data_IF_671707334991
#
_entry.id   IF_671707334991
#
_cell.length_a   1.000
_cell.length_b   1.000
_cell.length_c   1.000
_cell.angle_alpha   90.00
_cell.angle_beta   90.00
_cell.angle_gamma   90.00
#
_symmetry.space_group_name_H-M   'P 1'
#
loop_
_entity.id
_entity.type
_entity.pdbx_description
1 polymer ?
#
# COMPACT_ATOMS: atom_id res chain seq x y z
N UNK A 1 -14.68 -15.10 -3.30
CA UNK A 1 -14.08 -14.59 -4.23
C UNK A 1 -13.17 -13.47 -5.01
N UNK A 2 -13.79 -12.33 -4.85
CA UNK A 2 -13.51 -11.27 -4.92
C UNK A 2 -12.73 -10.67 -3.98
N UNK A 3 -12.40 -10.50 -3.12
CA UNK A 3 -11.10 -10.40 -2.04
C UNK A 3 -9.52 -10.99 -2.57
N UNK A 4 -9.33 -12.34 -2.87
CA UNK A 4 -8.24 -12.45 -3.94
C UNK A 4 -8.05 -11.77 -4.98
N UNK A 5 -8.30 -11.43 -5.72
CA UNK A 5 -8.01 -10.35 -6.40
C UNK A 5 -7.20 -9.52 -6.43
N UNK A 6 -7.54 -9.21 -5.58
CA UNK A 6 -7.33 -7.55 -4.63
C UNK A 6 -6.03 -8.02 -3.90
N UNK A 7 -6.31 -8.91 -3.07
CA UNK A 7 -4.77 -9.33 -2.08
C UNK A 7 -3.77 -9.86 -3.52
N UNK A 8 -3.61 -10.29 -4.40
CA UNK A 8 -2.90 -10.64 -5.08
C UNK A 8 -2.64 -9.61 -6.21
N UNK A 9 -3.14 -8.82 -6.86
CA UNK A 9 -2.73 -6.82 -6.92
C UNK A 9 -1.36 -6.44 -5.86
N UNK A 10 -2.16 -6.08 -5.29
CA UNK A 10 -0.94 -5.56 -3.89
C UNK A 10 0.10 -6.76 -3.59
N UNK A 11 -0.10 -7.54 -3.61
CA UNK A 11 0.95 -8.73 -3.13
C UNK A 11 2.12 -8.97 -4.72
N UNK A 12 1.58 -8.44 -5.71
CA UNK A 12 2.43 -8.28 -7.04
C UNK A 12 3.21 -7.10 -7.12
N UNK A 13 2.13 -6.03 -6.53
CA UNK A 13 2.58 -4.57 -6.55
C UNK A 13 4.11 -4.35 -5.75
N UNK A 14 3.67 -5.19 -4.46
CA UNK A 14 4.43 -4.86 -3.14
C UNK A 14 6.10 -5.88 -3.87
N UNK A 15 5.87 -6.96 -4.44
CA UNK A 15 6.73 -7.38 -5.12
C UNK A 15 7.98 -6.32 -5.93
N UNK A 16 7.09 -5.99 -7.06
CA UNK A 16 7.64 -5.27 -7.61
C UNK A 16 8.22 -3.86 -6.71
N UNK A 17 7.76 -3.66 -6.10
CA UNK A 17 8.58 -2.53 -5.18
C UNK A 17 10.08 -2.93 -4.22
N UNK A 18 9.43 -3.97 -3.81
CA UNK A 18 10.43 -4.55 -3.01
C UNK A 18 12.02 -5.22 -3.89
N UNK A 19 11.57 -5.49 -5.32
CA UNK A 19 12.83 -5.69 -6.09
C UNK A 19 13.35 -4.43 -6.88
N UNK A 20 12.87 -3.59 -6.80
CA UNK A 20 13.21 -2.01 -7.72
C UNK A 20 13.54 -1.39 -6.64
N UNK A 21 13.54 -1.82 -5.17
CA UNK A 21 14.49 -0.97 -4.18
C UNK A 21 15.30 -1.23 -3.54
N UNK A 22 16.18 -2.56 -4.31
CA UNK A 22 17.37 -3.22 -3.99
C UNK A 22 18.15 -2.55 -4.91
N UNK A 23 19.07 -1.72 -4.21
CA UNK A 23 20.27 -0.90 -5.17
C UNK A 23 20.97 -2.04 -6.21
N UNK A 24 21.83 -3.38 -5.56
CA UNK A 24 22.39 -3.67 -7.10
C UNK A 24 21.03 -4.50 -8.20
N UNK A 25 19.69 -4.33 -7.95
CA UNK A 25 18.90 -4.54 -8.92
C UNK A 25 19.40 -3.52 -9.90
N UNK A 26 18.82 -2.30 -9.93
CA UNK A 26 19.19 -0.82 -10.64
C UNK A 26 20.89 -1.28 -11.56
N UNK A 27 21.33 -1.50 -10.66
CA UNK A 27 22.83 -2.04 -11.17
C UNK A 27 23.20 -2.57 -12.18
N UNK A 28 22.36 -4.10 -11.77
CA UNK A 28 22.32 -5.31 -13.06
C UNK A 28 21.19 -4.86 -13.87
N UNK A 29 20.43 -4.19 -13.79
CA UNK A 29 19.22 -4.12 -14.80
C UNK A 29 19.31 -2.84 -15.69
N UNK A 30 19.73 -1.55 -15.40
CA UNK A 30 20.43 -0.32 -15.63
C UNK A 30 18.73 0.20 -14.96
N UNK A 31 18.84 1.93 -15.20
CA UNK A 31 17.90 2.99 -14.20
C UNK A 31 16.72 3.19 -15.06
N UNK A 32 16.61 2.69 -16.25
CA UNK A 32 15.40 2.41 -17.21
C UNK A 32 14.52 0.67 -16.97
N UNK A 33 14.91 0.32 -16.81
CA UNK A 33 14.49 -1.26 -16.16
C UNK A 33 14.36 -1.26 -14.40
N UNK A 34 14.90 -0.46 -13.82
CA UNK A 34 14.62 -0.30 -12.45
C UNK A 34 13.28 0.48 -11.92
N UNK A 35 13.67 1.27 -13.19
CA UNK A 35 11.80 2.40 -13.42
C UNK A 35 10.99 1.83 -13.46
N UNK A 36 11.23 1.21 -14.28
CA UNK A 36 9.89 0.49 -15.18
C UNK A 36 9.57 -0.36 -14.29
N UNK A 37 10.30 -1.33 -13.08
CA UNK A 37 9.48 -2.30 -12.15
C UNK A 37 8.79 -1.26 -11.64
N UNK A 38 9.14 -0.74 -10.97
CA UNK A 38 8.42 0.58 -9.85
C UNK A 38 7.10 0.91 -10.88
N UNK A 39 7.03 1.36 -11.92
CA UNK A 39 6.00 1.73 -12.27
C UNK A 39 4.77 0.72 -12.96
N UNK A 40 5.25 -0.81 -13.03
CA UNK A 40 4.33 -1.66 -13.22
C UNK A 40 4.24 -2.08 -11.97
N UNK A 41 4.98 -1.94 -10.94
CA UNK A 41 4.47 -2.15 -9.31
C UNK A 41 3.05 -0.97 -8.62
N UNK A 42 3.59 0.00 -9.29
CA UNK A 42 2.51 1.15 -9.22
C UNK A 42 1.16 0.41 -9.90
N UNK A 43 1.24 0.12 -11.37
CA UNK A 43 -0.37 0.17 -12.06
C UNK A 43 -0.39 -1.25 -11.28
N UNK A 44 -0.08 -2.43 -10.16
CA UNK A 44 -0.85 -2.82 -9.61
C UNK A 44 -1.25 -3.02 -8.16
N UNK A 45 -0.61 -2.18 -7.79
CA UNK A 45 -1.39 -1.00 -6.87
C UNK A 45 -2.86 -0.59 -6.89
N UNK A 46 -2.88 0.23 -8.00
CA UNK A 46 -3.87 1.13 -8.55
C UNK A 46 -5.08 -0.08 -9.23
N UNK A 47 -4.51 -1.17 -10.05
CA UNK A 47 -5.37 -1.77 -10.18
C UNK A 47 -6.23 -2.85 -8.67
N UNK A 48 -5.49 -3.16 -7.69
CA UNK A 48 -5.64 -3.35 -6.88
C UNK A 48 -6.80 -2.72 -5.72
N UNK A 49 -6.17 -1.36 -5.79
CA UNK A 49 -6.72 -0.48 -4.52
C UNK A 49 -8.18 -0.34 -5.51
N UNK A 50 -8.45 -0.19 -7.05
CA UNK A 50 -9.60 0.15 -7.57
C UNK A 50 -10.93 -0.75 -7.69
N UNK A 51 -10.15 -2.45 -7.64
CA UNK A 51 -10.90 -3.21 -6.89
C UNK A 51 -11.15 -3.60 -5.51
N UNK A 52 -10.31 -2.86 -4.63
CA UNK A 52 -10.40 -2.64 -3.17
C UNK A 52 -11.96 -1.23 -2.73
N UNK A 53 -11.81 -0.47 -3.32
CA UNK A 53 -12.58 0.39 -3.74
C UNK A 53 -14.25 0.10 -4.29
N UNK A 54 -14.25 -0.38 -5.24
CA UNK A 54 -15.44 -0.45 -6.34
C UNK A 54 -15.77 -2.00 -6.20
N UNK A 55 -15.29 -3.09 -6.14
CA UNK A 55 -15.65 -4.22 -6.44
C UNK A 55 -15.90 -4.94 -4.74
N UNK A 56 -15.00 -4.72 -4.17
CA UNK A 56 -14.98 -5.28 -2.52
C UNK A 56 -16.41 -5.31 -1.35
N UNK A 57 -17.46 -4.43 -1.92
CA UNK A 57 -18.53 -4.37 -1.41
C UNK A 57 -18.65 -3.44 -0.51
N UNK A 58 -17.61 -2.36 -0.57
CA UNK A 58 -17.66 -1.28 0.65
C UNK A 58 -18.42 -0.23 -0.09
N UNK A 59 -19.38 0.51 0.59
CA UNK A 59 -20.47 1.46 -0.46
C UNK A 59 -19.97 2.49 0.61
N UNK A 60 -20.17 3.71 -0.26
CA UNK A 60 -19.81 5.59 0.06
C UNK A 60 -20.57 5.84 1.39
N UNK A 61 -20.42 6.13 2.76
CA UNK A 61 -20.75 6.78 3.72
C UNK A 61 -22.28 7.21 3.59
N UNK A 62 -22.86 6.85 4.19
CA UNK A 62 -24.78 7.37 4.37
C UNK A 62 -25.52 7.62 5.58
N UNK A 63 -26.19 8.19 5.99
CA UNK A 63 -26.62 8.73 7.09
C UNK A 63 -26.99 7.44 7.83
N UNK A 64 -26.33 6.81 9.45
CA UNK A 64 -26.61 5.89 9.50
C UNK A 64 -26.07 4.94 9.37
N UNK A 65 -24.50 4.75 8.39
CA UNK A 65 -23.45 4.42 8.32
C UNK A 65 -22.58 3.99 9.92
N UNK A 66 -22.20 2.90 10.02
CA UNK A 66 -21.02 2.75 11.57
C UNK A 66 -20.11 3.45 11.18
N UNK A 67 -19.51 3.82 12.17
CA UNK A 67 -18.10 4.08 12.32
C UNK A 67 -17.32 3.46 11.31
N UNK A 68 -17.21 1.95 11.80
CA UNK A 68 -15.89 1.31 10.84
C UNK A 68 -16.80 1.24 9.42
N UNK A 69 -17.57 1.03 9.08
CA UNK A 69 -17.83 1.13 7.71
C UNK A 69 -17.64 2.30 7.35
N UNK A 70 -17.76 3.54 7.52
CA UNK A 70 -17.47 4.69 7.14
C UNK A 70 -15.65 4.79 7.07
N UNK A 71 -15.51 4.34 8.24
CA UNK A 71 -13.89 4.06 8.47
C UNK A 71 -13.08 3.13 6.95
N UNK A 72 -13.26 2.29 6.90
CA UNK A 72 -13.30 1.59 6.24
C UNK A 72 -13.47 2.05 4.26
N UNK A 73 -14.28 2.84 4.28
CA UNK A 73 -14.82 2.66 3.15
C UNK A 73 -13.71 4.09 2.43
N UNK A 74 -13.38 5.10 4.05
CA UNK A 74 -12.40 5.96 3.19
C UNK A 74 -11.26 5.40 3.48
N UNK A 75 -10.84 4.50 4.22
CA UNK A 75 -9.33 3.77 3.96
C UNK A 75 -9.43 3.39 2.66
N UNK A 76 -9.99 2.62 1.94
CA UNK A 76 -10.27 2.14 0.43
C UNK A 76 -9.72 4.16 -0.43
N UNK A 77 -10.62 4.61 -0.34
CA UNK A 77 -11.31 5.89 -1.17
C UNK A 77 -9.63 6.42 -1.01
N UNK A 78 -8.77 6.80 0.08
CA UNK A 78 -7.41 7.67 0.29
C UNK A 78 -6.46 6.50 -0.30
N UNK A 79 -6.64 5.47 -0.03
CA UNK A 79 -5.38 4.53 -0.40
C UNK A 79 -5.71 4.55 -1.89
N UNK A 80 -6.71 4.50 -2.43
CA UNK A 80 -6.77 4.26 -3.87
C UNK A 80 -6.10 6.09 -4.53
N UNK A 81 -6.69 7.13 -3.91
CA UNK A 81 -6.10 8.31 -4.45
C UNK A 81 -4.48 8.49 -4.07
N UNK A 82 -3.50 7.83 -2.72
CA UNK A 82 -2.41 7.43 -2.43
C UNK A 82 -1.56 6.48 -4.00
N UNK A 83 -2.35 5.45 -4.62
CA UNK A 83 -1.43 5.08 -5.61
C UNK A 83 -1.80 5.44 -7.11
N UNK A 84 -3.15 6.48 -7.05
CA UNK A 84 -2.37 7.59 -8.22
C UNK A 84 -1.75 8.81 -7.96
N UNK A 85 -1.00 9.29 -7.08
CA UNK A 85 0.25 10.17 -7.03
C UNK A 85 1.66 8.89 -6.66
N UNK A 86 1.37 7.67 -6.70
CA UNK A 86 2.61 6.49 -6.86
C UNK A 86 2.99 6.29 -8.37
N UNK A 87 1.75 6.46 -9.15
CA UNK A 87 1.79 5.99 -10.37
C UNK A 87 2.14 7.42 -11.43
N UNK A 88 2.41 8.69 -10.95
CA UNK A 88 2.75 9.90 -11.19
C UNK A 88 3.70 9.81 -11.12
N UNK A 89 4.37 9.61 -9.44
CA UNK A 89 5.55 9.46 -9.21
C UNK A 89 6.28 8.65 -10.39
N UNK A 90 6.24 7.25 -10.38
CA UNK A 90 6.74 6.41 -10.81
C UNK A 90 6.58 6.56 -12.65
N UNK A 91 5.76 7.01 -12.93
CA UNK A 91 5.55 7.53 -14.92
C UNK A 91 6.77 8.65 -14.69
N UNK A 92 6.45 9.34 -13.89
CA UNK A 92 7.55 10.91 -14.65
C UNK A 92 9.45 9.90 -14.00
N UNK A 93 9.67 9.42 -13.07
CA UNK A 93 11.37 8.47 -13.32
C UNK A 93 11.20 8.07 -14.20
N UNK A 94 10.34 7.44 -14.72
CA UNK A 94 10.67 6.54 -15.94
C UNK A 94 10.56 7.31 -17.30
N UNK A 95 9.68 8.01 -16.99
CA UNK A 95 9.98 9.17 -18.60
C UNK A 95 11.44 9.55 -18.13
N UNK A 96 12.06 10.08 -17.35
CA UNK A 96 13.47 10.71 -17.04
C UNK A 96 14.21 10.10 -17.20
N UNK A 97 14.50 8.83 -17.04
CA UNK A 97 15.41 7.79 -17.05
C UNK A 97 15.56 7.41 -18.97
N UNK A 98 14.42 7.06 -19.83
CA UNK A 98 14.08 7.31 -20.84
C UNK A 98 14.90 8.44 -21.77
N UNK A 99 14.51 9.66 -21.21
CA UNK A 99 15.36 11.01 -21.56
C UNK A 99 16.28 11.77 -21.00
N UNK A 100 16.83 11.57 -21.51
CA UNK A 100 18.18 12.08 -21.37
C UNK A 100 18.37 13.88 -20.92
N UNK A 101 17.26 14.58 -21.45
CA UNK A 101 17.17 15.74 -21.70
C UNK A 101 16.28 16.10 -20.33
N UNK A 102 15.74 14.74 -20.07
CA UNK A 102 14.42 15.52 -18.95
C UNK A 102 15.42 15.55 -17.79
N UNK A 103 14.63 16.44 -16.99
CA UNK A 103 15.34 16.64 -15.69
C UNK A 103 14.70 16.65 -14.20
N UNK A 104 15.06 16.21 -13.53
CA UNK A 104 14.70 15.80 -11.99
C UNK A 104 13.95 17.07 -11.27
N UNK A 105 12.70 17.19 -10.84
CA UNK A 105 11.86 18.23 -10.42
C UNK A 105 12.77 18.49 -8.95
N UNK A 106 12.74 19.19 -8.32
CA UNK A 106 13.91 19.96 -7.28
C UNK A 106 12.29 19.81 -5.94
N UNK A 107 12.89 19.23 -4.62
CA UNK A 107 11.52 18.94 -3.69
C UNK A 107 11.07 17.66 -3.42
N UNK A 108 9.79 17.77 -3.34
CA UNK A 108 9.03 16.91 -3.19
C UNK A 108 8.34 16.12 -4.01
N UNK A 109 8.25 14.95 -4.38
CA UNK A 109 7.73 14.12 -5.05
C UNK A 109 6.51 13.76 -4.94
N UNK A 110 5.66 13.24 -5.94
CA UNK A 110 4.65 13.42 -6.38
C UNK A 110 4.40 11.58 -4.73
N UNK A 111 5.03 11.22 -4.94
CA UNK A 111 4.83 9.77 -4.02
C UNK A 111 5.13 10.07 -2.17
N UNK A 112 5.73 11.14 -2.25
CA UNK A 112 5.47 11.73 -0.73
C UNK A 112 3.99 11.97 -0.29
N UNK A 113 3.30 12.47 -1.54
CA UNK A 113 1.99 13.12 -1.10
C UNK A 113 0.92 11.81 -1.03
N UNK A 114 1.64 10.36 -2.11
CA UNK A 114 0.98 9.47 -1.84
C UNK A 114 1.28 8.14 -0.45
N UNK A 115 2.57 8.71 0.26
CA UNK A 115 2.87 8.20 1.33
C UNK A 115 2.05 8.67 2.49
N UNK A 116 2.06 10.22 2.58
CA UNK A 116 0.78 11.04 3.01
C UNK A 116 -0.62 9.89 3.42
N UNK A 117 -1.02 9.92 1.95
CA UNK A 117 -2.65 9.01 1.43
C UNK A 117 -2.59 7.73 2.69
N UNK A 118 -1.60 7.05 2.12
CA UNK A 118 -1.57 5.23 2.49
C UNK A 118 -1.16 5.65 3.98
N UNK A 119 -0.42 6.25 4.90
CA UNK A 119 -0.82 6.80 6.75
C UNK A 119 -2.02 7.21 6.79
N UNK A 120 -2.72 8.01 6.65
CA UNK A 120 -4.15 8.06 6.26
C UNK A 120 -5.21 6.65 6.06
N UNK A 121 -4.85 6.31 5.28
CA UNK A 121 -5.56 5.47 4.61
C UNK A 121 -5.26 4.10 5.92
N UNK A 122 -3.79 3.69 6.72
CA UNK A 122 -4.01 3.27 7.63
C UNK A 122 -4.77 3.39 8.89
N UNK A 123 -4.27 4.44 8.97
CA UNK A 123 -5.05 5.44 10.01
C UNK A 123 -6.80 4.87 10.34
N UNK A 124 -7.43 5.08 9.21
CA UNK A 124 -8.94 4.87 9.10
C UNK A 124 -8.86 3.32 9.02
N UNK A 125 -8.35 2.41 8.38
CA UNK A 125 -8.03 0.98 8.69
C UNK A 125 -7.74 0.74 10.11
N UNK A 126 -6.68 1.52 10.89
CA UNK A 126 -7.00 0.97 12.65
C UNK A 126 -7.85 0.91 13.08
N UNK A 127 -8.55 2.67 12.99
CA UNK A 127 -9.75 2.71 13.35
C UNK A 127 -11.21 1.87 12.98
N UNK A 128 -11.22 1.41 12.05
CA UNK A 128 -12.23 0.54 11.64
C UNK A 128 -12.23 -0.99 12.16
N UNK A 129 -10.97 -1.29 12.61
CA UNK A 129 -10.37 -2.40 13.15
C UNK A 129 -10.70 -2.86 14.75
N UNK A 130 -9.97 -1.47 15.13
CA UNK A 130 -10.17 -1.49 16.66
C UNK A 130 -11.94 -1.08 16.95
N UNK A 131 -12.57 -0.60 16.08
CA UNK A 131 -14.18 -0.36 16.54
C UNK A 131 -14.96 -2.41 16.41
N UNK A 132 -14.45 -3.00 15.71
CA UNK A 132 -14.85 -4.00 15.42
C UNK A 132 -14.29 -5.06 16.19
N UNK A 133 -13.11 -5.53 16.76
CA UNK A 133 -11.99 -6.67 16.95
C UNK A 133 -11.41 -6.09 18.59
N UNK A 134 -11.57 -4.58 18.68
CA UNK A 134 -10.74 -4.16 19.50
C UNK A 134 -9.64 -3.70 19.14
N UNK A 135 -8.45 -2.72 20.51
CA UNK A 135 -7.34 -2.35 19.89
C UNK A 135 -6.53 -3.28 19.94
N UNK A 136 -6.42 -4.24 20.45
CA UNK A 136 -5.29 -5.30 20.87
C UNK A 136 -5.73 -6.75 20.65
N UNK A 137 -5.36 -7.48 19.27
CA UNK A 137 -6.20 -8.79 19.18
C UNK A 137 -4.75 -9.25 17.97
N UNK A 138 -3.49 -9.89 18.38
CA UNK A 138 -2.13 -10.01 17.62
C UNK A 138 -2.86 -11.44 17.35
N UNK A 139 -3.54 -12.01 17.42
CA UNK A 139 -3.86 -13.56 17.27
C UNK A 139 -4.95 -13.07 15.80
N UNK A 140 -5.55 -12.10 15.85
CA UNK A 140 -6.85 -11.58 14.50
C UNK A 140 -6.18 -11.57 13.63
N UNK A 141 -6.36 -12.14 12.43
CA UNK A 141 -5.77 -12.01 11.14
C UNK A 141 -5.65 -10.86 10.28
N UNK A 142 -6.70 -9.91 11.10
CA UNK A 142 -7.52 -8.52 10.38
C UNK A 142 -6.26 -7.47 11.11
N UNK A 143 -5.85 -7.57 12.31
CA UNK A 143 -5.35 -6.88 13.18
C UNK A 143 -4.01 -6.94 12.81
N UNK A 144 -3.03 -8.00 12.08
CA UNK A 144 -2.13 -8.43 11.84
C UNK A 144 -1.90 -7.84 10.56
N UNK A 145 -2.70 -7.36 9.73
CA UNK A 145 -3.14 -7.26 8.18
C UNK A 145 -2.73 -5.19 8.52
N UNK A 146 -3.33 -5.09 8.84
CA UNK A 146 -3.74 -3.38 9.37
C UNK A 146 -2.83 -3.37 9.83
N UNK A 147 -2.23 -3.43 11.13
CA UNK A 147 -0.78 -2.86 11.65
C UNK A 147 0.16 -3.32 10.67
N UNK A 148 0.47 -4.58 10.01
CA UNK A 148 1.57 -4.89 8.61
C UNK A 148 1.62 -3.23 7.77
N UNK A 149 0.13 -3.02 7.32
CA UNK A 149 0.05 -2.07 6.35
C UNK A 149 0.25 -0.58 7.10
N UNK A 150 -0.18 -0.42 8.23
CA UNK A 150 0.53 0.49 9.13
C UNK A 150 2.05 1.00 9.60
N UNK A 151 2.78 -0.15 9.77
CA UNK A 151 3.94 0.35 9.53
C UNK A 151 4.74 0.05 8.18
N UNK A 152 4.43 -0.52 7.11
CA UNK A 152 4.26 -0.09 5.66
C UNK A 152 4.20 1.33 5.27
N UNK A 153 3.29 1.92 5.72
CA UNK A 153 2.87 3.14 5.67
C UNK A 153 3.91 3.94 6.13
N UNK A 154 4.72 3.95 7.32
CA UNK A 154 5.25 4.39 7.78
C UNK A 154 6.81 4.08 7.01
N UNK A 155 7.05 3.40 6.86
CA UNK A 155 8.32 2.91 5.98
C UNK A 155 8.33 3.59 4.89
N UNK A 156 7.14 3.42 3.93
CA UNK A 156 7.19 4.51 2.80
C UNK A 156 6.86 5.90 2.79
N UNK A 157 6.82 6.32 4.04
CA UNK A 157 6.90 7.75 4.62
C UNK A 157 8.50 8.13 4.92
N UNK A 158 9.02 7.68 5.37
CA UNK A 158 10.35 7.87 5.51
C UNK A 158 11.12 7.42 4.47
N UNK A 159 10.71 6.59 3.28
CA UNK A 159 11.28 6.82 2.44
C UNK A 159 11.10 8.18 1.57
N UNK A 160 9.59 8.55 1.76
CA UNK A 160 9.62 9.71 1.15
C UNK A 160 10.30 10.89 1.37
N UNK A 161 10.68 10.81 2.64
CA UNK A 161 11.43 11.86 3.40
C UNK A 161 13.04 11.64 2.73
N UNK A 162 13.51 10.34 2.80
CA UNK A 162 15.02 10.03 2.28
C UNK A 162 14.99 10.73 0.91
N UNK A 163 13.94 10.85 0.17
CA UNK A 163 13.99 10.95 -1.60
C UNK A 163 13.31 12.16 -1.87
N UNK A 164 13.73 12.90 -0.52
CA UNK A 164 13.04 14.72 -0.99
C UNK A 164 14.87 14.92 -1.94
N UNK A 165 14.57 15.72 -2.58
CA UNK A 165 15.56 16.44 -3.78
C UNK A 165 15.77 18.05 -3.25
N UNK A 166 16.92 17.83 -2.47
CA UNK A 166 17.52 18.88 -2.29
C UNK A 166 17.39 19.84 -3.28
N UNK A 167 17.09 21.54 -3.60
CA UNK A 167 17.23 21.92 -4.38
C UNK A 167 18.45 22.61 -5.03
N UNK A 168 19.18 22.86 -3.77
CA UNK A 168 20.92 23.79 -4.20
C UNK A 168 21.86 22.68 -4.94
N UNK A 169 21.55 21.43 -4.69
CA UNK A 169 22.30 20.25 -4.73
C UNK A 169 21.71 19.53 -5.70
N UNK A 170 20.51 18.93 -5.99
CA UNK A 170 19.99 18.28 -6.55
C UNK A 170 20.21 17.14 -6.42
N UNK A 171 20.61 16.48 -4.85
CA UNK A 171 20.46 15.31 -4.19
C UNK A 171 19.52 14.76 -3.04
N UNK A 172 19.44 13.78 -3.28
CA UNK A 172 18.27 12.87 -2.05
C UNK A 172 18.67 13.68 -0.60
N UNK A 173 18.10 13.60 0.23
CA UNK A 173 18.12 14.17 0.94
C UNK A 173 19.00 12.81 2.16
N UNK A 174 18.59 11.51 1.59
CA UNK A 174 19.28 10.03 1.88
C UNK A 174 18.61 8.95 1.21
N UNK A 175 19.49 8.62 0.34
CA UNK A 175 19.53 7.53 -0.87
C UNK A 175 19.40 6.38 -0.09
N UNK A 176 20.05 6.02 1.24
CA UNK A 176 19.96 4.94 1.72
C UNK A 176 18.45 4.87 2.13
N UNK A 177 17.35 5.94 2.83
CA UNK A 177 16.94 6.06 3.59
C UNK A 177 15.39 5.86 2.42
N UNK A 178 15.71 6.43 1.01
CA UNK A 178 14.73 6.34 -0.06
C UNK A 178 14.72 4.91 -0.83
N UNK A 179 15.89 4.05 -0.27
CA UNK A 179 15.46 2.67 -0.90
C UNK A 179 15.26 1.66 0.01
N UNK A 180 15.85 1.81 1.22
CA UNK A 180 15.23 0.79 2.61
C UNK A 180 14.10 1.31 3.10
N UNK A 181 13.40 2.74 2.93
CA UNK A 181 11.77 2.84 3.33
C UNK A 181 11.04 1.92 2.62
N UNK A 182 11.22 2.53 1.36
CA UNK A 182 10.14 1.31 -0.31
C UNK A 182 10.49 0.38 0.09
N UNK A 183 11.60 -0.35 0.29
CA UNK A 183 11.93 -2.05 0.75
C UNK A 183 11.12 -2.52 1.83
N UNK A 184 11.16 -2.10 3.03
CA UNK A 184 10.48 -2.45 4.04
C UNK A 184 9.38 -2.31 4.12
N UNK A 185 8.88 -0.81 3.55
CA UNK A 185 7.43 -1.09 3.00
C UNK A 185 6.71 -1.87 2.37
N UNK A 186 7.29 -1.93 1.36
CA UNK A 186 7.30 -2.98 0.36
C UNK A 186 6.63 -4.42 1.17
N UNK A 187 8.21 -4.65 1.41
CA UNK A 187 7.77 -6.27 2.42
C UNK A 187 6.52 -6.31 3.35
N UNK A 188 6.05 -5.34 4.25
CA UNK A 188 4.89 -5.23 4.94
C UNK A 188 3.72 -5.34 4.84
N UNK A 189 3.61 -4.38 2.82
CA UNK A 189 2.57 -4.40 2.39
C UNK A 189 2.15 -6.03 1.52
N UNK A 190 3.45 -6.65 1.36
CA UNK A 190 3.39 -8.23 0.46
C UNK A 190 3.29 -9.00 1.67
N UNK A 191 3.72 -9.15 2.77
CA UNK A 191 3.20 -9.84 4.24
C UNK A 191 1.66 -9.65 4.72
N UNK A 192 1.07 -8.57 4.77
CA UNK A 192 -0.35 -8.12 4.62
C UNK A 192 -1.17 -9.05 3.41
N UNK A 193 -0.52 -8.50 2.42
CA UNK A 193 -1.54 -9.34 1.07
C UNK A 193 -1.53 -10.54 1.56
N UNK A 194 0.00 -11.40 1.63
CA UNK A 194 -0.06 -12.59 1.59
C UNK A 194 -0.94 -13.34 2.81
N UNK A 195 -1.12 -12.71 3.66
CA UNK A 195 -1.85 -12.97 5.18
C UNK A 195 -3.18 -13.11 4.70
N UNK A 196 -3.68 -11.70 4.40
CA UNK A 196 -5.24 -11.53 4.00
C UNK A 196 -5.69 -12.84 2.68
N UNK A 197 -5.32 -13.64 1.68
CA UNK A 197 -5.44 -14.38 1.17
C UNK A 197 -5.51 -15.27 1.70
N UNK A 198 -5.19 -15.84 2.77
CA UNK A 198 -5.75 -17.42 3.49
C UNK A 198 -7.08 -17.29 3.38
N UNK A 199 -8.01 -18.01 3.17
CA UNK A 199 -9.38 -18.80 3.46
C UNK A 199 -9.29 -18.95 4.80
N UNK A 200 -10.33 -18.74 5.29
CA UNK A 200 -10.73 -19.09 6.82
C UNK A 200 -11.60 -20.30 6.70
N UNK A 201 -10.79 -21.66 7.01
CA UNK A 201 -11.46 -22.87 7.12
C UNK A 201 -12.60 -22.89 7.02
N UNK A 202 -14.14 -23.70 6.71
CA UNK A 202 -14.96 -23.59 6.43
C UNK A 202 -15.23 -24.45 8.11
N UNK A 203 -14.87 -25.27 8.72
CA UNK A 203 -15.11 -25.79 9.92
C UNK A 203 -14.76 -24.37 11.41
N UNK A 204 -14.49 -23.26 11.07
CA UNK A 204 -14.09 -21.93 11.79
C UNK A 204 -15.74 -21.58 11.93
N UNK A 205 -16.39 -21.72 11.12
CA UNK A 205 -17.66 -21.31 11.55
C UNK A 205 -18.74 -21.84 13.07
N UNK A 206 -18.86 -20.76 13.67
CA UNK A 206 -19.72 -21.61 14.64
C UNK A 206 -20.58 -21.73 14.34
N UNK A 207 -21.19 -23.34 14.46
CA UNK A 207 -22.16 -24.03 14.22
C UNK A 207 -23.51 -23.30 14.70
N UNK A 208 -24.02 -22.20 13.99
CA UNK A 208 -25.10 -21.65 14.73
C UNK A 208 -26.68 -22.89 14.52
N UNK A 209 -26.76 -24.62 15.12
CA UNK A 209 -27.64 -25.65 15.03
C UNK A 209 -27.53 -25.92 16.32
N UNK A 210 -27.55 -25.96 17.28
CA UNK A 210 -27.11 -26.38 18.53
C UNK A 210 -28.11 -25.66 19.47
N UNK A 211 -29.75 -24.58 18.94
CA UNK A 211 -30.28 -24.33 20.51
C UNK A 211 -31.50 -24.44 19.68
N UNK A 212 -32.25 -25.71 19.35
CA UNK A 212 -33.84 -25.66 19.65
C UNK A 212 -33.57 -27.32 19.35
N UNK A 213 -33.40 -27.53 20.53
CA UNK A 213 -34.08 -28.88 21.25
C UNK A 213 -33.87 -28.89 22.82
N UNK A 214 -34.41 -28.22 23.86
CA UNK A 214 -34.62 -28.12 25.07
C UNK A 214 -35.91 -27.73 26.01
#
# INVERSE_FOLDING_TARGET
>A
MRLRREAWGFAIGSLFFAVGAVPFYADAVGEVAANATFFVGAVFFTLAALIQLVLSGRRPPRRGSSRSDRADWWAAAVQFAGTLFFNLSTSAALITAVNADARVGSGWRPDAWGSVCFLVASAFAVVATTDRDGLWDPHARTWRCTWLNMAGSVFFGLSAIGAFVIPETSEFVSQFWANAGTFLGAVCFLVAALLSRRDIPADAAPTAAQTVAS
#
